data_IF_116178200250
#
_entry.id   IF_116178200250
#
_cell.length_a   1.000
_cell.length_b   1.000
_cell.length_c   1.000
_cell.angle_alpha   90.00
_cell.angle_beta   90.00
_cell.angle_gamma   90.00
#
_symmetry.space_group_name_H-M   'P 1'
#
loop_
_entity.id
_entity.type
_entity.pdbx_description
1 polymer ?
#
# COMPACT_ATOMS: atom_id res chain seq x y z
N UNK A 1 23.10 -25.63 6.68
CA UNK A 1 22.35 -26.05 6.76
C UNK A 1 21.95 -24.82 8.15
N UNK A 2 22.96 -23.92 8.65
CA UNK A 2 22.53 -22.94 9.94
C UNK A 2 22.82 -21.56 9.00
N UNK A 3 23.11 -21.22 7.87
CA UNK A 3 23.37 -20.40 7.58
C UNK A 3 21.92 -19.63 6.88
N UNK A 4 21.04 -20.39 6.55
CA UNK A 4 19.83 -20.11 5.55
C UNK A 4 19.00 -19.90 6.67
N UNK A 5 18.87 -20.35 8.01
CA UNK A 5 18.27 -20.08 9.24
C UNK A 5 18.37 -18.73 9.43
N UNK A 6 19.50 -18.17 9.39
CA UNK A 6 19.76 -16.65 9.27
C UNK A 6 19.67 -16.05 8.65
N UNK A 7 19.49 -15.86 6.98
CA UNK A 7 19.24 -15.45 6.38
C UNK A 7 17.24 -15.20 6.64
N UNK A 8 16.75 -15.86 7.14
CA UNK A 8 15.50 -16.10 6.80
C UNK A 8 15.16 -15.42 8.15
N UNK A 9 15.78 -15.26 9.52
CA UNK A 9 15.41 -14.54 10.50
C UNK A 9 15.15 -12.88 9.89
N UNK A 10 16.87 -12.40 9.12
CA UNK A 10 17.03 -11.11 8.84
C UNK A 10 16.23 -10.35 7.83
N UNK A 11 15.33 -11.36 6.97
CA UNK A 11 14.32 -10.88 6.22
C UNK A 11 13.35 -10.73 6.86
N UNK A 12 13.13 -11.76 8.18
CA UNK A 12 11.44 -11.72 8.87
C UNK A 12 11.58 -10.16 9.47
N UNK A 13 12.67 -10.21 10.00
CA UNK A 13 13.14 -9.05 10.79
C UNK A 13 13.05 -7.39 9.74
N UNK A 14 13.38 -7.46 8.65
CA UNK A 14 13.20 -6.76 8.04
C UNK A 14 11.63 -6.25 7.08
N UNK A 15 10.96 -7.80 7.20
CA UNK A 15 9.46 -7.65 6.45
C UNK A 15 8.52 -7.14 7.63
N UNK A 16 9.23 -7.25 9.12
CA UNK A 16 8.24 -6.65 10.41
C UNK A 16 8.22 -5.16 10.41
N UNK A 17 9.18 -4.61 9.64
CA UNK A 17 9.24 -3.29 9.80
C UNK A 17 8.31 -2.06 8.98
N UNK A 18 7.86 -2.79 7.93
CA UNK A 18 7.24 -2.61 6.16
C UNK A 18 5.51 -2.18 7.19
N UNK A 19 4.87 -1.34 7.84
CA UNK A 19 3.40 -1.09 8.12
C UNK A 19 3.35 0.17 7.08
N UNK A 20 2.58 0.00 6.28
CA UNK A 20 1.90 1.18 5.50
C UNK A 20 0.27 0.71 5.44
N UNK A 21 -0.37 1.35 6.08
CA UNK A 21 -1.87 1.82 6.03
C UNK A 21 -2.23 2.31 4.87
N UNK A 22 -3.92 2.34 5.12
CA UNK A 22 -4.68 3.15 4.13
C UNK A 22 -3.81 4.30 2.92
N UNK A 23 -4.50 4.00 1.87
CA UNK A 23 -3.77 4.90 0.91
C UNK A 23 -3.88 6.40 0.99
N UNK A 24 -2.74 7.51 1.03
CA UNK A 24 -2.43 8.47 1.15
C UNK A 24 -4.14 9.66 0.32
N UNK A 25 -4.64 10.19 1.47
CA UNK A 25 -5.96 11.10 0.78
C UNK A 25 -5.19 12.10 -0.31
N UNK A 26 -4.25 12.69 0.03
CA UNK A 26 -3.35 13.68 -1.21
C UNK A 26 -1.66 12.92 -1.13
N UNK A 27 -1.48 13.38 -2.42
CA UNK A 27 -0.20 13.18 -2.80
C UNK A 27 1.13 13.89 -1.91
N UNK A 28 1.84 13.52 -1.60
CA UNK A 28 2.86 13.95 -0.40
C UNK A 28 3.74 15.73 -1.59
N UNK A 29 3.88 15.40 -2.48
CA UNK A 29 4.29 16.15 -3.38
C UNK A 29 3.70 17.26 -4.34
N UNK A 30 2.54 16.82 -5.00
CA UNK A 30 1.41 18.11 -5.69
C UNK A 30 0.42 18.29 -4.90
N UNK A 31 0.32 17.61 -3.46
CA UNK A 31 -1.16 17.86 -3.01
C UNK A 31 -2.48 17.45 -3.65
N UNK A 32 -2.69 17.15 -4.63
CA UNK A 32 -3.84 16.23 -5.78
C UNK A 32 -4.34 15.59 -4.57
N UNK A 33 -5.81 15.40 -4.88
CA UNK A 33 -6.48 13.97 -4.09
C UNK A 33 -6.11 12.92 -4.51
N UNK A 34 -5.22 11.98 -4.29
CA UNK A 34 -5.32 10.18 -4.67
C UNK A 34 -5.92 9.64 -3.93
N UNK A 35 -6.73 8.90 -2.67
CA UNK A 35 -7.34 8.14 -2.11
C UNK A 35 -8.56 7.70 -2.27
N UNK A 36 -9.45 8.74 -3.15
CA UNK A 36 -10.27 8.29 -3.50
C UNK A 36 -10.02 7.23 -4.98
N UNK A 37 -8.75 6.85 -5.09
CA UNK A 37 -8.60 6.46 -7.28
C UNK A 37 -8.32 4.77 -6.94
N UNK A 38 -7.77 4.59 -5.76
CA UNK A 38 -7.07 2.82 -5.45
C UNK A 38 -8.21 1.79 -5.96
N UNK A 39 -9.73 2.24 -5.56
CA UNK A 39 -10.32 1.12 -5.65
C UNK A 39 -10.19 0.90 -7.27
N UNK A 40 -10.62 1.86 -8.04
CA UNK A 40 -10.85 2.02 -9.64
C UNK A 40 -9.09 1.54 -10.44
N UNK A 41 -8.14 2.04 -9.61
CA UNK A 41 -7.11 1.26 -9.99
C UNK A 41 -7.16 -0.37 -9.88
N UNK A 42 -7.43 -0.78 -9.09
CA UNK A 42 -7.07 -2.15 -8.94
C UNK A 42 -8.63 -2.91 -9.58
N UNK A 43 -9.67 -1.99 -10.02
CA UNK A 43 -10.54 -2.55 -10.92
C UNK A 43 -9.89 -2.81 -12.50
N UNK A 44 -8.93 -1.56 -12.96
CA UNK A 44 -8.68 -1.81 -14.26
C UNK A 44 -7.54 -2.80 -14.20
N UNK A 45 -7.35 -2.80 -13.35
CA UNK A 45 -5.95 -4.47 -13.33
C UNK A 45 -6.79 -5.59 -12.98
N UNK A 46 -7.70 -5.59 -12.53
CA UNK A 46 -8.38 -6.97 -12.64
C UNK A 46 -9.04 -7.14 -13.80
N UNK A 47 -9.55 -5.64 -14.79
CA UNK A 47 -10.29 -6.03 -16.37
C UNK A 47 -8.82 -6.27 -17.23
N UNK A 48 -7.40 -6.14 -16.71
CA UNK A 48 -6.24 -6.48 -17.38
C UNK A 48 -5.67 -5.74 -18.34
N UNK A 49 -5.84 -4.27 -17.82
CA UNK A 49 -5.09 -3.22 -18.06
C UNK A 49 -3.55 -2.90 -17.51
N UNK A 50 -3.04 -2.44 -18.38
CA UNK A 50 -1.84 -2.53 -17.80
C UNK A 50 -1.85 -1.28 -17.08
N UNK A 51 -0.69 -1.44 -16.46
CA UNK A 51 -0.54 -0.28 -14.82
C UNK A 51 -0.57 1.11 -15.66
N UNK A 52 0.29 1.49 -16.53
CA UNK A 52 0.45 2.50 -17.60
C UNK A 52 -1.32 3.22 -17.66
N UNK A 53 -1.45 2.35 -18.64
CA UNK A 53 -3.16 2.75 -19.31
C UNK A 53 -4.08 3.01 -18.13
N UNK A 54 -3.97 2.20 -16.85
CA UNK A 54 -4.95 2.37 -15.82
C UNK A 54 -4.73 3.47 -14.59
N UNK A 55 -3.37 4.13 -14.83
CA UNK A 55 -2.87 5.16 -14.32
C UNK A 55 -3.19 6.54 -14.94
N UNK A 56 -3.15 6.44 -16.58
CA UNK A 56 -3.77 7.42 -17.34
C UNK A 56 -5.29 7.81 -17.36
N UNK A 57 -6.11 6.80 -17.29
CA UNK A 57 -7.55 6.32 -17.36
C UNK A 57 -7.67 7.44 -15.58
N UNK A 58 -7.10 7.04 -14.75
CA UNK A 58 -7.33 7.59 -13.50
C UNK A 58 -6.92 8.90 -13.23
N UNK A 59 -6.09 9.94 -14.78
CA UNK A 59 -6.35 11.32 -14.88
C UNK A 59 -5.30 11.71 -13.85
N UNK A 60 -3.86 10.27 -13.61
CA UNK A 60 -2.79 10.88 -13.28
C UNK A 60 -1.59 10.99 -14.03
N UNK A 61 -1.41 12.79 -14.62
CA UNK A 61 -0.51 12.91 -15.13
C UNK A 61 0.64 13.12 -14.79
N UNK A 62 0.88 13.55 -13.61
CA UNK A 62 2.39 13.80 -12.85
C UNK A 62 2.51 12.81 -12.52
N UNK A 63 3.96 12.25 -12.35
CA UNK A 63 4.70 11.28 -11.92
C UNK A 63 4.71 11.28 -10.28
N UNK A 64 4.41 12.23 -9.61
CA UNK A 64 4.61 12.38 -8.29
C UNK A 64 3.01 11.54 -7.61
N UNK A 65 2.34 11.83 -8.45
CA UNK A 65 0.54 11.85 -7.80
C UNK A 65 0.57 10.09 -8.25
N UNK A 66 1.63 9.91 -9.32
CA UNK A 66 1.61 8.38 -9.86
C UNK A 66 1.94 6.85 -8.79
N UNK A 67 2.82 7.86 -8.67
CA UNK A 67 4.06 6.72 -7.19
C UNK A 67 3.12 6.54 -6.08
N UNK A 68 2.23 7.66 -5.83
CA UNK A 68 1.40 7.10 -4.97
C UNK A 68 0.50 5.99 -4.80
N UNK A 69 0.45 5.66 -6.15
CA UNK A 69 -1.06 4.31 -6.50
C UNK A 69 0.10 3.60 -6.47
N UNK A 70 1.23 3.58 -7.43
CA UNK A 70 1.99 2.38 -7.84
C UNK A 70 2.91 1.94 -6.18
N UNK A 71 3.21 1.99 -5.30
CA UNK A 71 3.83 1.99 -4.31
C UNK A 71 3.22 2.06 -3.04
N UNK A 72 1.52 1.76 -3.23
CA UNK A 72 0.55 1.56 -2.25
C UNK A 72 0.14 0.10 -2.12
N UNK A 73 0.43 -0.23 -0.81
CA UNK A 73 -0.11 -1.94 -0.45
C UNK A 73 -1.25 -2.30 0.38
N UNK A 74 -1.80 -2.29 0.10
CA UNK A 74 -3.10 -2.35 1.39
C UNK A 74 -2.92 -3.51 2.62
N UNK A 75 -2.67 -2.91 3.48
CA UNK A 75 -1.80 -4.04 4.57
C UNK A 75 -3.31 -3.93 6.06
N UNK A 76 -4.32 -3.07 5.42
CA UNK A 76 -5.65 -3.08 6.99
C UNK A 76 -6.22 -4.18 7.25
N UNK A 77 -6.20 -5.00 6.13
CA UNK A 77 -6.89 -6.51 6.36
C UNK A 77 -6.60 -7.47 7.21
N UNK A 78 -4.81 -7.49 6.99
CA UNK A 78 -4.26 -7.91 8.00
C UNK A 78 -4.33 -7.67 9.13
N UNK A 79 -3.92 -6.35 9.75
CA UNK A 79 -3.71 -5.74 10.85
C UNK A 79 -5.59 -6.18 11.60
N UNK A 80 -6.46 -5.58 10.98
CA UNK A 80 -7.97 -6.17 11.64
C UNK A 80 -8.01 -7.38 12.42
N UNK A 81 -7.42 -8.50 12.02
CA UNK A 81 -7.30 -9.78 12.43
C UNK A 81 -6.24 -9.92 13.92
N UNK A 82 -6.13 -9.19 14.13
CA UNK A 82 -4.93 -8.86 15.74
C UNK A 82 -5.48 -7.56 16.66
N UNK A 83 -6.63 -7.18 16.79
CA UNK A 83 -7.08 -6.30 17.50
C UNK A 83 -6.97 -6.90 18.85
N UNK A 84 -5.99 -5.84 20.03
CA UNK A 84 -6.00 -6.00 21.52
C UNK A 84 -7.29 -5.79 22.05
N UNK A 85 -7.87 -6.44 22.69
CA UNK A 85 -8.40 -6.28 24.25
C UNK A 85 -7.50 -4.89 24.17
N UNK A 86 -9.01 -3.44 23.96
CA UNK A 86 -8.20 -2.05 24.88
C UNK A 86 -8.89 -1.96 25.63
N UNK A 87 -7.82 -1.69 26.90
CA UNK A 87 -7.38 -1.42 28.05
C UNK A 87 -8.52 -0.01 28.11
N UNK A 88 -9.72 -0.42 29.13
CA UNK A 88 -10.66 0.39 29.11
C UNK A 88 -9.83 1.76 30.25
N UNK A 89 -10.45 2.81 29.36
CA UNK A 89 -10.24 4.29 30.36
C UNK A 89 -11.28 4.33 30.93
N UNK A 90 -10.97 4.02 32.36
CA UNK A 90 -11.53 4.12 33.68
C UNK A 90 -11.39 6.09 33.64
#
# INVERSE_FOLDING_TARGET
MKTEKLKLIIILSYQLKYYKMIMPIRCFTCGKVTGNKWESYQKYLKDGKSDKDALDLLGLRKYCCRRMVLSHVELIDKMLQYDKEIPKIN
#
